data_IF_844116182365
#
_entry.id   IF_844116182365
#
_cell.length_a   1.000
_cell.length_b   1.000
_cell.length_c   1.000
_cell.angle_alpha   90.00
_cell.angle_beta   90.00
_cell.angle_gamma   90.00
#
_symmetry.space_group_name_H-M   'P 1'
#
loop_
_entity.id
_entity.type
_entity.pdbx_description
1 polymer ?
#
# COMPACT_ATOMS: atom_id res chain seq x y z
N UNK A 1 -5.40 -86.14 -50.53
CA UNK A 1 -6.26 -85.02 -50.04
C UNK A 1 -5.34 -83.93 -49.95
N UNK A 2 -5.63 -83.45 -50.74
CA UNK A 2 -4.85 -82.37 -51.23
C UNK A 2 -5.40 -80.91 -50.09
N UNK A 3 -4.37 -80.48 -49.51
CA UNK A 3 -4.68 -78.95 -48.64
C UNK A 3 -4.15 -77.86 -49.67
N UNK A 4 -4.57 -76.76 -48.96
CA UNK A 4 -4.69 -75.81 -50.23
C UNK A 4 -4.77 -75.07 -48.98
N UNK A 5 -3.77 -74.60 -48.86
CA UNK A 5 -2.98 -72.73 -48.11
C UNK A 5 -3.48 -71.93 -49.36
N UNK A 6 -4.33 -71.10 -48.11
CA UNK A 6 -4.61 -69.85 -48.60
C UNK A 6 -3.92 -68.73 -47.75
N UNK A 7 -3.18 -67.77 -48.19
CA UNK A 7 -1.98 -67.10 -47.53
C UNK A 7 -2.99 -65.83 -48.08
N UNK A 8 -3.31 -65.50 -46.54
CA UNK A 8 -4.15 -63.61 -46.18
C UNK A 8 -3.01 -63.01 -46.30
N UNK A 9 -2.54 -61.99 -47.07
CA UNK A 9 -1.87 -60.58 -46.84
C UNK A 9 -2.53 -60.00 -46.25
N UNK A 10 -2.37 -59.07 -44.94
CA UNK A 10 -2.78 -58.25 -43.91
C UNK A 10 -1.65 -57.18 -45.01
N UNK A 11 -2.39 -55.98 -45.34
CA UNK A 11 -1.11 -54.94 -45.99
C UNK A 11 -2.09 -54.01 -44.88
N UNK A 12 -1.09 -53.61 -43.75
CA UNK A 12 -0.99 -52.67 -42.43
C UNK A 12 -0.94 -51.20 -42.88
N UNK A 13 -2.03 -50.25 -43.32
CA UNK A 13 -1.71 -48.92 -43.26
C UNK A 13 -1.20 -48.47 -42.09
N UNK A 14 -0.34 -47.56 -41.63
CA UNK A 14 0.06 -47.01 -40.79
C UNK A 14 -0.26 -45.71 -40.92
N UNK A 15 -1.32 -45.40 -40.84
CA UNK A 15 -1.23 -44.06 -40.12
C UNK A 15 -0.71 -43.23 -39.60
N UNK A 16 0.33 -42.42 -40.27
CA UNK A 16 1.02 -41.32 -39.21
C UNK A 16 0.00 -40.25 -38.91
N UNK A 17 -0.60 -40.33 -37.76
CA UNK A 17 -1.55 -39.20 -37.00
C UNK A 17 -0.41 -37.80 -36.75
N UNK A 18 -0.26 -36.88 -37.57
CA UNK A 18 0.31 -35.89 -37.10
C UNK A 18 -0.40 -35.35 -35.83
N UNK A 19 -0.08 -34.96 -34.79
CA UNK A 19 -0.46 -34.49 -33.69
C UNK A 19 -0.28 -32.61 -33.55
N UNK A 20 -1.09 -31.79 -33.94
CA UNK A 20 -0.95 -30.36 -33.65
C UNK A 20 -0.30 -29.98 -33.27
N UNK A 21 0.98 -29.42 -33.13
CA UNK A 21 1.39 -28.29 -31.70
C UNK A 21 0.68 -27.98 -31.09
N UNK A 22 1.14 -28.05 -29.36
CA UNK A 22 -0.11 -27.18 -28.59
C UNK A 22 0.29 -26.25 -28.87
N UNK A 23 -0.81 -24.89 -28.43
CA UNK A 23 -0.36 -23.66 -28.88
C UNK A 23 0.38 -23.51 -27.17
N UNK A 24 1.74 -23.03 -27.22
CA UNK A 24 2.25 -22.50 -25.91
C UNK A 24 1.70 -21.86 -25.34
N UNK A 25 1.35 -22.25 -24.13
CA UNK A 25 0.49 -21.13 -23.41
C UNK A 25 1.91 -20.23 -22.68
N UNK A 26 1.83 -18.45 -23.13
CA UNK A 26 2.28 -17.86 -22.13
C UNK A 26 1.89 -17.70 -20.73
N UNK A 27 3.18 -18.40 -19.76
CA UNK A 27 2.95 -17.85 -18.57
C UNK A 27 1.99 -16.63 -18.46
N UNK A 28 1.10 -16.28 -17.14
CA UNK A 28 0.18 -15.00 -17.04
C UNK A 28 1.30 -14.26 -16.88
N UNK A 29 1.23 -12.95 -17.60
CA UNK A 29 2.59 -11.73 -17.38
C UNK A 29 2.08 -11.13 -15.95
N UNK A 30 3.29 -11.59 -15.04
CA UNK A 30 2.86 -10.86 -13.96
C UNK A 30 3.08 -9.61 -13.96
N UNK A 31 1.59 -8.72 -12.73
CA UNK A 31 0.96 -7.52 -13.12
C UNK A 31 2.96 -6.70 -12.66
N UNK A 32 3.62 -6.18 -13.94
CA UNK A 32 4.62 -5.65 -13.74
C UNK A 32 4.82 -4.21 -12.88
N UNK A 33 3.58 -3.79 -13.72
CA UNK A 33 2.81 -2.69 -12.54
C UNK A 33 2.74 -1.70 -11.57
N UNK A 34 3.30 -2.79 -10.44
CA UNK A 34 3.12 -2.58 -9.05
C UNK A 34 4.54 -2.69 -8.59
N UNK A 35 5.58 -3.43 -9.24
CA UNK A 35 6.57 -3.28 -8.83
C UNK A 35 8.17 -1.79 -9.29
N UNK A 36 7.54 -1.27 -10.47
CA UNK A 36 8.16 -0.07 -10.29
C UNK A 36 7.67 0.38 -9.90
N UNK A 37 6.62 0.95 -9.47
CA UNK A 37 6.12 2.23 -8.33
C UNK A 37 6.99 2.01 -6.82
N UNK A 38 7.82 0.87 -6.80
CA UNK A 38 9.00 0.73 -5.26
C UNK A 38 9.91 1.05 -5.62
N UNK A 39 10.49 1.58 -7.06
CA UNK A 39 11.95 1.60 -7.50
C UNK A 39 12.22 3.13 -7.49
N UNK A 40 11.53 3.79 -7.53
CA UNK A 40 11.51 5.59 -7.27
C UNK A 40 10.45 5.89 -5.87
N UNK A 41 10.26 6.39 -4.89
CA UNK A 41 9.42 6.82 -4.39
C UNK A 41 8.96 8.05 -4.62
N UNK A 42 8.07 8.92 -5.33
CA UNK A 42 8.27 10.16 -5.56
C UNK A 42 8.39 11.03 -3.81
N UNK A 43 9.01 12.23 -4.52
CA UNK A 43 9.46 12.81 -3.18
C UNK A 43 8.05 14.01 -3.15
N UNK A 44 8.22 14.49 -1.49
CA UNK A 44 7.42 14.87 -1.00
C UNK A 44 7.90 16.35 0.03
N UNK A 45 7.18 17.63 -0.73
CA UNK A 45 7.47 18.79 0.06
C UNK A 45 6.48 18.92 1.32
N UNK A 46 6.39 20.03 1.62
CA UNK A 46 5.10 20.19 3.06
C UNK A 46 3.93 20.67 1.70
N UNK A 47 4.08 21.50 0.75
CA UNK A 47 3.25 21.80 -0.35
C UNK A 47 2.71 20.84 -1.10
N UNK A 48 3.23 19.96 -1.28
CA UNK A 48 2.99 18.29 -2.06
C UNK A 48 2.11 17.64 -0.92
N UNK A 49 2.82 17.97 0.10
CA UNK A 49 1.47 16.85 1.51
C UNK A 49 0.16 17.68 1.40
N UNK A 50 0.38 19.18 1.22
CA UNK A 50 -1.16 19.60 1.97
C UNK A 50 -1.93 19.41 0.73
N UNK A 51 -1.34 19.66 -0.52
CA UNK A 51 -2.19 19.25 -1.90
C UNK A 51 -2.57 17.63 -2.34
N UNK A 52 -1.63 16.94 -1.52
CA UNK A 52 -2.22 15.35 -1.42
C UNK A 52 -3.59 15.05 -0.84
N UNK A 53 -3.30 15.92 0.99
CA UNK A 53 -4.28 15.91 2.06
C UNK A 53 -5.65 16.69 1.53
N UNK A 54 -5.44 17.60 0.59
CA UNK A 54 -6.55 18.12 0.37
C UNK A 54 -7.16 17.41 -1.04
N UNK A 55 -7.06 16.65 -1.62
CA UNK A 55 -7.50 15.56 -3.01
C UNK A 55 -8.22 14.42 -2.32
N UNK A 56 -7.82 14.31 -1.08
CA UNK A 56 -8.54 13.20 -0.31
C UNK A 56 -9.94 13.92 0.56
N UNK A 57 -10.07 15.41 0.24
CA UNK A 57 -11.00 15.70 0.99
C UNK A 57 -12.91 15.08 0.17
N UNK A 58 -13.28 14.91 1.67
CA UNK A 58 -14.40 14.03 0.89
C UNK A 58 -14.87 12.37 1.54
N UNK A 59 -13.09 12.07 1.59
CA UNK A 59 -12.61 10.75 2.00
C UNK A 59 -11.89 10.32 3.49
N UNK A 60 -12.23 10.07 4.63
CA UNK A 60 -11.20 9.32 5.58
C UNK A 60 -10.07 9.19 5.04
N UNK A 61 -8.88 9.49 5.46
CA UNK A 61 -7.76 9.14 5.26
C UNK A 61 -6.60 9.15 6.44
N UNK A 62 -5.64 8.10 6.41
CA UNK A 62 -5.06 8.08 6.96
C UNK A 62 -3.46 7.81 6.47
N UNK A 63 -2.99 8.82 7.10
CA UNK A 63 -1.23 8.98 6.68
C UNK A 63 -0.48 8.54 7.89
N UNK A 64 0.61 7.60 7.28
CA UNK A 64 1.82 6.98 8.17
C UNK A 64 2.88 7.76 8.11
N UNK A 65 3.45 8.31 8.82
CA UNK A 65 5.11 8.50 8.25
C UNK A 65 6.06 7.44 9.13
N UNK A 66 6.99 6.84 8.44
CA UNK A 66 8.28 5.73 8.64
C UNK A 66 9.41 5.72 7.99
N UNK A 67 10.12 5.27 8.48
CA UNK A 67 11.18 4.57 7.86
C UNK A 67 11.99 3.18 8.29
N UNK A 68 12.75 2.92 7.24
CA UNK A 68 13.50 1.60 7.38
C UNK A 68 14.13 1.43 8.33
N UNK A 69 15.09 2.07 9.48
CA UNK A 69 15.83 2.28 10.41
C UNK A 69 15.04 2.85 12.17
N UNK A 70 13.69 2.96 11.61
CA UNK A 70 12.59 2.71 12.47
C UNK A 70 12.03 1.66 12.92
N UNK A 71 12.30 0.90 14.01
CA UNK A 71 11.74 -0.57 14.41
C UNK A 71 9.95 -0.56 14.56
N UNK A 72 10.45 0.48 15.89
CA UNK A 72 8.49 0.21 15.93
C UNK A 72 7.99 0.76 14.43
N UNK A 73 8.44 1.29 13.63
CA UNK A 73 7.57 1.70 12.41
C UNK A 73 7.42 0.41 11.55
N UNK A 74 8.49 0.02 11.59
CA UNK A 74 8.49 -1.67 10.35
C UNK A 74 7.55 -2.53 11.41
N UNK A 75 7.44 -3.13 12.48
CA UNK A 75 6.68 -3.37 13.22
C UNK A 75 5.52 -3.47 13.16
N UNK A 76 4.72 -2.31 12.60
CA UNK A 76 3.62 -1.80 12.76
C UNK A 76 2.89 -1.70 11.40
N UNK A 77 4.17 -1.63 10.05
CA UNK A 77 3.45 -1.88 9.13
C UNK A 77 2.81 -2.89 8.48
N UNK A 78 3.33 -4.19 8.76
CA UNK A 78 2.05 -5.11 8.05
C UNK A 78 0.66 -4.78 8.38
N UNK A 79 0.51 -4.32 9.88
CA UNK A 79 -0.57 -4.11 10.45
C UNK A 79 -1.33 -2.89 9.52
N UNK A 80 -0.78 -1.76 9.25
CA UNK A 80 -1.34 -1.02 8.74
C UNK A 80 -1.73 -0.92 6.82
N UNK A 81 -0.51 -1.62 6.46
CA UNK A 81 -1.20 -2.50 5.09
C UNK A 81 -2.57 -3.26 5.45
N UNK A 82 -3.03 -4.48 5.78
CA UNK A 82 -3.59 -5.04 6.06
C UNK A 82 -4.94 -4.51 6.64
N UNK A 83 -4.58 -3.38 7.11
CA UNK A 83 -6.31 -2.24 7.59
C UNK A 83 -6.85 -1.45 6.52
N UNK A 84 -5.23 -1.25 5.41
CA UNK A 84 -5.94 -0.24 4.31
C UNK A 84 -6.87 -1.45 3.69
N UNK A 85 -6.25 -2.32 2.69
CA UNK A 85 -7.14 -3.50 2.65
C UNK A 85 -8.15 -3.68 3.05
N UNK A 86 -8.47 -4.33 4.32
CA UNK A 86 -10.00 -4.29 5.08
C UNK A 86 -11.12 -2.61 5.08
N UNK A 87 -10.51 -1.77 5.48
CA UNK A 87 -11.25 -0.52 5.27
C UNK A 87 -11.46 0.11 3.57
N UNK A 88 -10.91 -0.31 2.73
CA UNK A 88 -10.40 -0.31 1.87
C UNK A 88 -12.28 -0.02 1.19
N UNK A 89 -13.01 -1.32 1.45
CA UNK A 89 -14.43 -1.29 0.36
C UNK A 89 -15.10 -0.04 1.23
N UNK A 90 -15.01 0.26 2.34
CA UNK A 90 -15.66 1.41 3.33
C UNK A 90 -15.17 2.75 3.45
N UNK A 91 -14.35 3.11 2.43
CA UNK A 91 -13.80 4.05 1.87
C UNK A 91 -12.34 4.88 2.60
N UNK A 92 -11.86 4.30 3.12
CA UNK A 92 -10.67 4.60 3.64
C UNK A 92 -9.85 4.81 2.67
N UNK A 93 -8.73 6.00 2.85
CA UNK A 93 -7.93 6.03 2.01
C UNK A 93 -6.67 5.90 2.81
N UNK A 94 -5.76 5.54 2.29
CA UNK A 94 -4.30 5.59 2.94
C UNK A 94 -2.87 5.71 2.02
N UNK A 95 -2.06 6.58 2.53
CA UNK A 95 -0.62 6.51 1.77
C UNK A 95 0.61 7.05 3.17
N UNK A 96 1.90 6.39 2.57
CA UNK A 96 2.56 6.22 3.48
C UNK A 96 3.89 7.23 2.68
N UNK A 97 4.63 8.01 3.58
CA UNK A 97 5.92 8.67 3.91
C UNK A 97 6.95 8.13 4.33
N UNK A 98 7.67 8.01 3.46
CA UNK A 98 8.75 7.88 4.22
C UNK A 98 10.22 8.72 4.60
N UNK A 99 10.85 8.54 5.60
CA UNK A 99 12.14 9.78 6.15
C UNK A 99 13.46 9.05 5.82
N UNK A 100 13.53 8.27 5.52
CA UNK A 100 14.64 7.45 4.96
C UNK A 100 15.43 8.64 3.72
N UNK A 101 17.01 8.32 3.95
CA UNK A 101 17.74 9.35 2.93
C UNK A 101 17.99 8.76 1.95
N UNK A 102 18.29 9.34 0.96
CA UNK A 102 19.15 8.96 -0.32
C UNK A 102 19.81 7.77 0.32
N UNK A 103 20.82 7.62 1.01
CA UNK A 103 21.76 6.08 0.86
C UNK A 103 20.55 5.35 1.06
N UNK A 104 19.51 4.97 1.94
CA UNK A 104 18.99 4.01 2.63
C UNK A 104 17.84 3.58 1.30
N UNK A 105 17.86 4.29 0.52
CA UNK A 105 16.69 3.78 -1.04
C UNK A 105 16.81 2.60 -1.08
N UNK A 106 17.60 1.89 -1.27
CA UNK A 106 18.18 0.32 -1.34
C UNK A 106 17.23 -0.52 -0.90
N UNK A 107 17.59 -0.13 0.79
CA UNK A 107 16.56 -0.63 1.78
C UNK A 107 15.07 -0.69 1.94
N UNK A 108 14.84 0.79 1.71
CA UNK A 108 13.53 1.67 1.36
C UNK A 108 12.47 0.33 -0.19
N UNK A 109 13.23 0.13 -1.15
CA UNK A 109 12.89 -0.72 -2.09
C UNK A 109 12.69 -2.25 -1.54
N UNK A 110 13.65 -2.71 -1.06
CA UNK A 110 13.58 -3.67 -0.34
C UNK A 110 12.61 -4.27 0.61
N UNK A 111 12.02 -3.37 1.66
CA UNK A 111 11.00 -3.44 2.43
C UNK A 111 9.86 -2.93 1.87
N UNK A 112 9.61 -2.25 0.86
CA UNK A 112 8.45 -2.20 0.24
C UNK A 112 7.84 -3.31 -0.62
N UNK A 113 9.11 -3.88 -1.30
CA UNK A 113 8.90 -5.21 -2.25
C UNK A 113 8.52 -6.35 -0.94
N UNK A 114 8.83 -6.54 0.16
CA UNK A 114 8.24 -7.68 1.26
C UNK A 114 7.16 -6.91 1.47
N UNK A 115 6.87 -5.72 1.82
CA UNK A 115 5.25 -5.61 2.77
C UNK A 115 4.29 -5.04 1.78
N UNK A 116 4.75 -4.80 0.24
CA UNK A 116 4.29 -4.87 -1.02
C UNK A 116 2.38 -4.25 -0.61
N UNK A 117 2.64 -2.74 -0.10
CA UNK A 117 1.40 -1.77 0.39
C UNK A 117 0.72 -1.49 -0.69
N UNK A 118 -0.80 -1.82 -0.54
CA UNK A 118 -1.68 -1.24 -1.58
C UNK A 118 -2.34 0.22 -1.70
N UNK A 119 -1.18 0.83 -0.92
CA UNK A 119 -1.48 2.54 -1.27
C UNK A 119 -0.17 3.16 -1.35
N UNK A 120 -0.40 4.24 -2.24
CA UNK A 120 0.78 5.18 -2.99
C UNK A 120 1.89 5.65 -1.29
N UNK A 121 2.89 5.48 -1.40
CA UNK A 121 4.13 5.78 -1.23
C UNK A 121 4.97 6.73 -1.46
N UNK A 122 5.21 7.79 -0.79
CA UNK A 122 6.29 9.28 -1.31
C UNK A 122 7.13 8.90 -0.18
N UNK A 123 8.15 9.68 -0.33
CA UNK A 123 9.70 9.69 0.33
C UNK A 123 9.54 11.73 0.75
N UNK A 124 9.77 11.97 1.87
CA UNK A 124 9.82 13.44 2.44
C UNK A 124 11.07 14.00 1.53
N UNK A 125 11.54 14.70 0.75
CA UNK A 125 12.58 15.86 -0.18
C UNK A 125 13.31 16.07 0.88
N UNK A 126 14.63 15.78 0.89
CA UNK A 126 15.89 15.45 2.11
C UNK A 126 16.12 17.19 1.48
N UNK A 127 15.93 18.10 0.82
CA UNK A 127 16.44 19.90 0.58
C UNK A 127 15.70 20.23 1.65
N UNK A 128 14.23 19.79 2.37
CA UNK A 128 13.17 20.73 3.00
C UNK A 128 13.74 20.32 3.75
N UNK A 129 14.13 21.05 5.22
CA UNK A 129 13.97 21.20 6.75
C UNK A 129 13.36 20.01 7.46
N UNK A 130 13.72 19.39 8.09
CA UNK A 130 13.33 17.87 8.30
C UNK A 130 11.87 18.36 9.46
N UNK A 131 12.46 19.55 10.15
CA UNK A 131 11.45 20.40 11.70
C UNK A 131 10.44 20.88 11.23
N UNK A 132 10.57 21.50 9.69
CA UNK A 132 9.45 22.54 9.11
C UNK A 132 8.48 21.62 8.36
N UNK A 133 9.39 20.61 7.96
CA UNK A 133 8.43 19.46 7.91
C UNK A 133 7.41 18.74 8.18
N UNK A 134 7.71 18.52 9.75
CA UNK A 134 7.29 17.76 10.96
C UNK A 134 5.94 19.14 11.48
N UNK A 135 6.33 20.20 11.60
CA UNK A 135 5.44 21.04 12.07
C UNK A 135 4.55 21.77 11.24
N UNK A 136 5.23 21.67 10.12
CA UNK A 136 4.07 22.01 8.91
C UNK A 136 2.94 21.07 8.52
N UNK A 137 3.36 19.47 9.17
CA UNK A 137 2.13 17.81 9.12
C UNK A 137 1.42 18.28 10.17
N UNK A 138 1.69 18.62 11.62
CA UNK A 138 1.44 18.79 12.37
C UNK A 138 2.04 19.39 13.05
N UNK A 139 1.45 21.09 13.55
CA UNK A 139 2.45 21.39 15.14
C UNK A 139 2.53 20.41 16.39
N UNK A 140 1.84 19.49 16.36
CA UNK A 140 2.38 18.96 17.69
C UNK A 140 3.39 17.98 17.89
N UNK A 141 4.07 17.65 16.00
CA UNK A 141 4.74 16.53 16.02
C UNK A 141 5.99 16.94 15.67
N UNK A 142 6.69 16.61 16.91
CA UNK A 142 8.35 16.85 17.69
C UNK A 142 9.50 15.77 17.11
N UNK A 143 9.21 15.07 15.33
CA UNK A 143 9.39 14.03 15.01
C UNK A 143 9.83 12.93 15.54
N UNK A 144 9.17 12.48 16.58
CA UNK A 144 8.78 11.20 16.96
C UNK A 144 8.18 10.10 15.79
N UNK A 145 8.83 8.90 16.17
CA UNK A 145 8.47 8.13 14.94
C UNK A 145 8.18 6.85 15.81
N UNK A 146 6.82 6.14 14.83
CA UNK A 146 6.15 6.24 14.05
C UNK A 146 5.14 7.80 14.16
N UNK A 147 4.92 8.27 13.48
CA UNK A 147 4.02 9.10 13.37
C UNK A 147 2.80 9.01 12.15
N UNK A 148 1.29 8.65 12.93
CA UNK A 148 0.07 8.17 12.22
C UNK A 148 -0.69 9.16 12.32
N UNK A 149 -1.35 9.69 11.21
CA UNK A 149 -2.59 11.05 11.56
C UNK A 149 -3.44 9.87 10.66
N UNK A 150 -4.71 10.23 11.70
CA UNK A 150 -6.08 10.29 10.61
C UNK A 150 -6.88 11.81 10.20
N UNK A 151 -7.62 11.59 9.41
CA UNK A 151 -8.11 12.57 8.94
C UNK A 151 -9.76 12.43 8.70
N UNK A 152 -10.39 13.70 9.04
CA UNK A 152 -11.83 13.27 9.17
C UNK A 152 -11.99 14.15 7.84
N UNK A 153 -13.16 13.36 7.05
CA UNK A 153 -13.54 13.75 5.29
C UNK A 153 -13.58 15.48 5.31
N UNK A 154 -13.58 16.22 6.07
CA UNK A 154 -12.87 17.86 6.09
C UNK A 154 -12.21 17.70 5.55
N UNK A 155 -11.22 16.86 6.31
CA UNK A 155 -9.23 17.28 5.93
C UNK A 155 -9.05 17.98 7.49
N UNK A 156 -9.67 17.80 8.38
CA UNK A 156 -9.22 18.02 9.99
C UNK A 156 -8.65 16.43 10.99
N UNK A 157 -7.54 17.01 10.88
CA UNK A 157 -6.78 15.98 11.87
C UNK A 157 -7.66 15.11 12.99
N UNK A 158 -8.25 14.10 13.23
CA UNK A 158 -8.98 13.52 14.24
C UNK A 158 -8.25 13.19 15.44
N UNK A 159 -7.37 12.31 14.92
CA UNK A 159 -6.10 12.14 16.03
C UNK A 159 -4.50 11.97 15.17
N UNK A 160 -3.88 11.78 16.33
CA UNK A 160 -2.32 11.27 15.55
C UNK A 160 -1.96 10.45 16.63
N UNK A 161 -0.66 9.75 16.51
CA UNK A 161 -0.04 8.71 17.22
C UNK A 161 1.42 8.77 17.15
N UNK A 162 1.78 9.19 18.64
CA UNK A 162 3.32 9.45 18.09
C UNK A 162 4.44 8.11 18.06
N UNK A 163 3.94 7.46 18.20
CA UNK A 163 4.27 5.68 18.93
C UNK A 163 3.78 4.91 17.93
N UNK A 164 4.08 3.65 18.24
CA UNK A 164 3.65 2.26 17.73
C UNK A 164 2.30 1.86 18.19
N UNK A 165 1.13 1.60 17.32
CA UNK A 165 -0.10 0.96 18.14
C UNK A 165 -0.56 -0.03 17.80
N UNK A 166 -1.29 -0.60 18.81
CA UNK A 166 -1.64 -1.68 18.26
C UNK A 166 -2.99 -2.14 17.21
N UNK A 167 -2.75 -2.86 16.37
CA UNK A 167 -4.09 -2.95 15.58
C UNK A 167 -5.92 -2.47 15.67
N UNK A 168 -6.09 -2.87 16.76
CA UNK A 168 -7.22 -2.50 18.20
C UNK A 168 -7.62 -0.87 18.10
N UNK A 169 -6.16 -0.50 18.25
CA UNK A 169 -6.08 1.24 18.51
C UNK A 169 -6.66 2.16 17.21
N UNK A 170 -5.98 1.44 15.74
CA UNK A 170 -6.30 1.69 14.50
C UNK A 170 -7.56 1.22 14.06
N UNK A 171 -7.81 0.32 14.46
CA UNK A 171 -10.03 0.23 14.06
C UNK A 171 -10.42 1.17 15.08
N UNK A 172 -10.15 1.39 16.38
CA UNK A 172 -11.31 2.10 16.97
C UNK A 172 -10.90 3.50 16.36
N UNK A 173 -10.44 3.84 15.54
CA UNK A 173 -9.78 5.30 15.47
C UNK A 173 -9.98 5.56 13.87
N UNK A 174 -9.90 4.40 13.20
CA UNK A 174 -10.61 4.45 11.87
C UNK A 174 -12.49 4.13 11.60
N UNK A 175 -12.92 3.37 12.56
CA UNK A 175 -13.93 3.64 12.46
C UNK A 175 -14.56 4.24 12.96
N UNK A 176 -14.14 5.04 13.96
CA UNK A 176 -14.74 6.64 14.43
C UNK A 176 -14.80 7.84 13.13
N UNK A 177 -13.71 7.87 11.94
CA UNK A 177 -13.52 8.56 11.09
C UNK A 177 -14.20 7.83 9.91
N UNK A 178 -14.70 6.72 9.54
CA UNK A 178 -15.57 6.27 8.60
C UNK A 178 -17.06 6.57 8.97
N UNK A 179 -17.04 6.78 10.09
CA UNK A 179 -18.66 6.95 10.65
C UNK A 179 -18.91 8.69 11.28
N UNK A 180 -17.99 9.38 11.30
CA UNK A 180 -18.33 10.57 10.16
C UNK A 180 -18.82 11.29 9.32
N UNK A 181 -20.26 11.50 8.99
CA UNK A 181 -20.74 12.38 8.18
C UNK A 181 -20.04 14.12 7.98
N UNK A 182 -19.68 13.82 7.02
CA UNK A 182 -19.50 15.46 6.44
C UNK A 182 -20.65 16.22 6.97
N UNK A 183 -19.92 16.79 8.47
CA UNK A 183 -20.99 18.04 8.97
C UNK A 183 -21.04 19.53 7.97
N UNK A 184 -21.80 19.24 7.30
CA UNK A 184 -22.17 20.72 7.08
C UNK A 184 -22.22 22.00 8.25
N UNK A 185 -21.01 22.72 8.54
CA UNK A 185 -20.82 23.95 9.24
C UNK A 185 -21.31 23.69 10.65
N UNK A 186 -20.32 22.97 11.79
CA UNK A 186 -20.51 23.75 13.15
C UNK A 186 -19.03 23.24 13.90
N UNK A 187 -18.44 24.49 14.24
CA UNK A 187 -17.55 23.83 14.77
C UNK A 187 -17.61 23.77 16.17
N UNK A 188 -16.37 23.38 16.56
CA UNK A 188 -16.06 22.30 17.98
C UNK A 188 -16.56 21.20 18.74
N UNK A 189 -15.88 20.12 18.46
CA UNK A 189 -15.21 18.79 19.38
C UNK A 189 -14.17 18.55 19.31
N UNK A 190 -12.99 19.06 19.43
CA UNK A 190 -11.69 18.35 19.70
C UNK A 190 -11.45 17.32 20.72
N UNK A 191 -11.77 15.91 20.16
CA UNK A 191 -11.53 14.35 21.21
C UNK A 191 -9.72 14.38 21.09
N UNK A 192 -9.11 15.28 22.16
CA UNK A 192 -7.91 15.05 22.82
C UNK A 192 -8.05 13.77 23.47
N UNK A 193 -7.28 12.34 23.23
CA UNK A 193 -6.82 11.81 23.99
C UNK A 193 -5.51 11.91 24.46
N UNK A 194 -5.13 12.61 25.67
CA UNK A 194 -4.07 12.61 25.76
C UNK A 194 -3.61 11.81 26.83
N UNK A 195 -2.73 10.57 26.39
CA UNK A 195 -1.73 10.37 27.55
C UNK A 195 -0.46 10.72 27.55
#
# INVERSE_FOLDING_TARGET
MRFYSVAFALMGLLGLATVPPLPAQNPPAKPAAKADAAANLPLIDLAGYHRIVEKYKGKPLLVTFWATWCEPCRDEFPTLVALAEQYKPQGLSVFGVSLDSNADMHVVRHFLAEFRPNFPNYRQDPQIDVDEFYHGVNPQWEGSMPETILYTRDGRIAVHYTAEQTRQTFEQAIRAILGTKVSGNRAGSSLYAGN
#
